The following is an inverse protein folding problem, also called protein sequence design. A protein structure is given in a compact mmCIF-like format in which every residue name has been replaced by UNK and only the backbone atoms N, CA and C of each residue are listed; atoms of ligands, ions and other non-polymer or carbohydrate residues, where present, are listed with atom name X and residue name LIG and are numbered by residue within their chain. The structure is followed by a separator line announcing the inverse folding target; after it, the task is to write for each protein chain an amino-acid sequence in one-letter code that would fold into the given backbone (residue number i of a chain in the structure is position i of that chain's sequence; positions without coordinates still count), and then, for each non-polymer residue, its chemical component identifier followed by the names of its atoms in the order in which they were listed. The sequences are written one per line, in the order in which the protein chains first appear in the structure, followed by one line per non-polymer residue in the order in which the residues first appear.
data_IF_788346312780
#
_entry.id   IF_788346312780
#
_cell.length_a   1.000
_cell.length_b   1.000
_cell.length_c   1.000
_cell.angle_alpha   90.00
_cell.angle_beta   90.00
_cell.angle_gamma   90.00
#
_symmetry.space_group_name_H-M   'P 1'
#
loop_
_entity.id
_entity.type
_entity.pdbx_description
1 polymer ?
#
# COMPACT_ATOMS: atom_id res chain seq x y z
N UNK A 1 -1.80 24.82 9.88
CA UNK A 1 -0.84 25.09 8.82
C UNK A 1 0.77 24.24 9.19
N UNK A 2 0.95 23.28 10.53
CA UNK A 2 2.18 22.68 10.72
C UNK A 2 1.05 21.23 10.79
N UNK A 3 0.18 21.11 10.97
CA UNK A 3 -0.55 19.39 10.56
C UNK A 3 -0.70 19.01 9.17
N UNK A 4 -0.95 20.05 8.08
CA UNK A 4 -0.61 19.39 6.85
C UNK A 4 0.86 19.53 6.38
N UNK A 5 1.87 20.07 7.13
CA UNK A 5 3.61 19.72 6.49
C UNK A 5 4.32 18.80 7.12
N UNK A 6 3.63 18.23 8.59
CA UNK A 6 3.87 16.55 9.07
C UNK A 6 3.13 15.54 8.10
N UNK A 7 1.46 15.99 7.56
CA UNK A 7 0.94 14.78 6.70
C UNK A 7 1.51 14.96 5.87
N UNK A 8 2.18 15.90 5.16
CA UNK A 8 3.34 15.96 3.81
C UNK A 8 4.24 15.20 3.96
N UNK A 9 5.10 15.05 5.17
CA UNK A 9 6.36 14.70 5.22
C UNK A 9 5.81 13.10 5.91
N UNK A 10 5.15 12.64 6.31
CA UNK A 10 4.99 11.37 6.23
C UNK A 10 4.19 10.75 4.98
N UNK A 11 3.32 11.50 4.50
CA UNK A 11 3.18 10.92 2.94
C UNK A 11 4.32 10.58 2.18
N UNK A 12 5.49 11.31 2.19
CA UNK A 12 6.74 11.34 1.47
C UNK A 12 7.15 10.20 1.68
N UNK A 13 7.67 9.57 3.24
CA UNK A 13 8.06 8.58 3.23
C UNK A 13 7.65 6.85 3.45
N UNK A 14 6.32 7.15 3.30
CA UNK A 14 5.29 6.50 2.76
C UNK A 14 5.27 5.65 1.18
N UNK A 15 5.23 6.95 0.80
CA UNK A 15 5.49 6.52 -0.65
C UNK A 15 7.12 6.02 -0.62
N UNK A 16 7.90 6.42 -0.55
CA UNK A 16 8.92 5.60 -0.63
C UNK A 16 9.00 4.49 -0.14
N UNK A 17 8.57 3.90 0.97
CA UNK A 17 8.50 2.73 1.52
C UNK A 17 7.59 1.83 0.70
N UNK A 18 6.47 2.40 0.15
CA UNK A 18 5.73 1.63 -0.75
C UNK A 18 6.01 1.56 -2.21
N UNK A 19 7.43 2.23 -2.50
CA UNK A 19 8.10 2.13 -4.49
C UNK A 19 8.88 1.08 -3.61
N UNK A 20 9.76 0.76 -2.08
CA UNK A 20 10.59 -0.45 -2.38
C UNK A 20 10.11 -1.57 -1.99
N UNK A 21 8.52 -1.68 -1.64
CA UNK A 21 7.66 -2.80 -1.82
C UNK A 21 7.58 -3.11 -3.05
N UNK A 22 7.44 -2.46 -3.82
CA UNK A 22 6.38 -2.93 -5.22
C UNK A 22 7.67 -2.79 -5.99
N UNK A 23 8.85 -2.27 -6.16
CA UNK A 23 9.83 -2.86 -6.16
C UNK A 23 10.44 -4.36 -5.84
N UNK A 24 10.70 -4.78 -4.99
CA UNK A 24 11.05 -6.09 -3.85
C UNK A 24 10.08 -7.09 -5.11
N UNK A 25 8.53 -6.87 -5.02
CA UNK A 25 7.63 -7.74 -5.67
C UNK A 25 7.93 -7.78 -7.05
N UNK A 26 8.54 -6.77 -8.09
CA UNK A 26 8.66 -6.89 -8.86
C UNK A 26 9.67 -7.57 -9.49
N UNK A 27 10.80 -7.30 -8.81
CA UNK A 27 12.08 -8.20 -8.58
C UNK A 27 12.13 -9.54 -8.65
N UNK A 28 11.34 -9.90 -7.73
CA UNK A 28 10.91 -11.26 -6.81
C UNK A 28 10.25 -12.12 -7.98
N UNK A 29 9.47 -11.47 -9.08
CA UNK A 29 8.55 -11.74 -10.05
C UNK A 29 9.49 -12.27 -11.43
N UNK A 30 10.30 -11.48 -11.63
CA UNK A 30 11.94 -11.69 -12.66
C UNK A 30 12.55 -12.69 -12.23
N UNK A 31 12.93 -12.90 -11.08
CA UNK A 31 14.15 -13.40 -10.20
C UNK A 31 13.60 -14.83 -10.22
N UNK A 32 12.23 -15.16 -10.23
CA UNK A 32 12.11 -16.35 -9.64
C UNK A 32 12.09 -17.42 -11.14
N UNK A 33 12.36 -16.63 -12.29
CA UNK A 33 12.64 -17.62 -13.13
C UNK A 33 13.85 -18.20 -13.01
N UNK A 34 14.73 -17.65 -12.26
CA UNK A 34 16.17 -18.67 -12.00
C UNK A 34 16.46 -19.03 -10.41
N UNK A 35 15.71 -19.62 -9.68
CA UNK A 35 15.82 -20.36 -8.58
C UNK A 35 14.23 -21.20 -8.22
N UNK A 36 14.69 -22.41 -8.49
CA UNK A 36 14.18 -23.12 -7.77
C UNK A 36 14.65 -23.73 -6.28
N UNK A 37 14.04 -22.93 -5.27
CA UNK A 37 14.27 -22.21 -4.34
C UNK A 37 13.04 -22.12 -3.44
N UNK A 38 11.98 -22.75 -3.47
CA UNK A 38 10.69 -22.30 -2.62
C UNK A 38 10.28 -23.29 -1.76
N UNK A 39 11.30 -23.93 -0.75
CA UNK A 39 10.54 -24.68 0.27
C UNK A 39 10.94 -24.21 1.70
N UNK A 40 11.61 -23.27 1.78
CA UNK A 40 11.91 -23.28 3.72
C UNK A 40 11.99 -21.16 4.19
N UNK A 41 10.89 -20.85 3.73
CA UNK A 41 11.30 -19.12 3.81
C UNK A 41 9.78 -18.86 4.23
N UNK A 42 8.73 -19.69 3.80
CA UNK A 42 7.47 -18.84 3.62
C UNK A 42 6.76 -18.24 4.93
N UNK A 43 7.05 -19.01 6.29
CA UNK A 43 5.83 -18.63 7.62
C UNK A 43 7.45 -17.04 8.04
N UNK A 44 8.67 -17.33 8.05
CA UNK A 44 9.39 -15.86 8.23
C UNK A 44 9.25 -15.13 7.31
N UNK A 45 8.60 -14.88 6.07
CA UNK A 45 8.25 -13.86 5.23
C UNK A 45 6.89 -13.22 6.07
N UNK A 46 5.48 -14.16 6.01
CA UNK A 46 4.39 -13.76 6.19
C UNK A 46 4.25 -12.81 7.52
N UNK A 47 5.09 -13.01 8.55
CA UNK A 47 5.34 -12.00 9.89
C UNK A 47 6.03 -10.81 9.74
N UNK A 48 7.29 -10.41 9.00
CA UNK A 48 7.86 -9.67 8.03
C UNK A 48 7.06 -9.12 7.35
N UNK A 49 6.18 -9.15 6.39
CA UNK A 49 4.95 -8.58 5.54
C UNK A 49 3.63 -7.63 6.42
N UNK A 50 3.67 -8.62 7.60
CA UNK A 50 2.45 -8.15 8.40
C UNK A 50 3.32 -7.21 9.01
N UNK A 51 3.75 -6.71 9.90
CA UNK A 51 4.45 -5.79 10.37
C UNK A 51 4.58 -4.98 9.87
N UNK A 52 5.09 -5.17 8.21
CA UNK A 52 5.93 -3.92 7.13
C UNK A 52 4.56 -3.26 6.69
N UNK A 53 2.85 -3.93 6.58
CA UNK A 53 1.78 -3.67 6.12
C UNK A 53 1.26 -2.54 7.41
N UNK A 54 1.58 -2.96 8.20
CA UNK A 54 0.82 -2.05 9.94
C UNK A 54 2.02 -1.01 9.79
N UNK A 55 3.01 -1.20 9.72
CA UNK A 55 3.90 0.25 10.09
C UNK A 55 3.63 1.18 9.01
N UNK A 56 3.46 0.86 7.48
CA UNK A 56 2.86 1.80 6.18
C UNK A 56 1.99 2.46 6.51
N UNK A 57 1.48 3.95 7.29
CA UNK A 57 0.55 4.40 7.67
C UNK A 57 -0.38 4.68 6.20
N UNK A 58 -1.39 4.59 6.54
CA UNK A 58 -2.49 4.65 5.47
C UNK A 58 -2.70 5.78 4.78
N UNK A 59 -2.25 6.40 3.75
CA UNK A 59 -2.86 7.38 3.51
C UNK A 59 -4.24 7.72 3.13
N UNK A 60 -5.65 6.83 3.53
CA UNK A 60 -6.67 7.00 3.64
C UNK A 60 -7.11 7.58 4.98
N UNK A 61 -6.30 6.70 6.08
CA UNK A 61 -6.67 7.62 7.67
C UNK A 61 -6.16 9.08 7.73
N UNK A 62 -4.85 8.96 6.84
CA UNK A 62 -3.82 10.38 7.23
C UNK A 62 -4.72 11.59 6.86
N UNK A 63 -5.95 11.76 5.77
CA UNK A 63 -6.09 12.43 4.68
C UNK A 63 -7.41 12.37 5.49
N UNK A 64 -8.13 11.75 6.31
CA UNK A 64 -9.41 11.79 7.18
C UNK A 64 -9.45 12.83 7.85
N UNK A 65 -8.07 12.53 9.02
CA UNK A 65 -7.80 13.23 9.66
C UNK A 65 -7.36 14.54 9.78
N UNK A 66 -6.80 14.78 8.68
CA UNK A 66 -6.55 15.88 8.39
C UNK A 66 -7.50 17.12 7.79
N UNK A 67 -8.57 16.38 7.57
CA UNK A 67 -10.10 16.82 6.74
C UNK A 67 -10.53 17.62 8.63
N UNK A 68 -10.93 16.35 9.17
CA UNK A 68 -11.40 16.50 10.70
C UNK A 68 -10.41 17.40 11.21
N UNK A 69 -9.14 17.68 11.34
CA UNK A 69 -8.68 18.97 11.49
C UNK A 69 -9.01 20.35 10.80
N UNK A 70 -9.45 20.43 9.85
CA UNK A 70 -9.40 21.53 9.40
C UNK A 70 -10.79 21.85 9.64
N UNK A 71 -11.84 20.92 9.81
CA UNK A 71 -12.74 21.58 10.20
C UNK A 71 -13.10 21.76 11.80
N UNK A 72 -12.19 21.81 12.41
CA UNK A 72 -12.14 21.68 14.11
C UNK A 72 -12.86 21.02 14.42
N UNK A 73 -13.40 19.89 14.00
CA UNK A 73 -14.30 18.55 14.36
C UNK A 73 -12.80 17.40 15.75
N UNK A 74 -11.73 18.21 16.08
CA UNK A 74 -10.96 16.99 16.60
C UNK A 74 -11.72 16.22 17.10
N UNK A 75 -12.63 16.36 18.28
CA UNK A 75 -13.34 15.05 18.85
C UNK A 75 -14.20 14.23 18.57
N UNK A 76 -14.22 14.15 16.92
CA UNK A 76 -14.51 13.32 16.04
C UNK A 76 -13.68 12.35 15.69
N UNK A 77 -12.38 12.99 15.59
CA UNK A 77 -11.02 11.95 15.60
C UNK A 77 -11.17 10.24 15.61
N UNK A 78 -11.30 10.22 17.18
CA UNK A 78 -11.14 8.82 17.68
C UNK A 78 -11.88 7.86 17.24
N UNK A 79 -13.72 8.52 16.80
CA UNK A 79 -14.74 8.01 15.84
C UNK A 79 -14.36 7.16 14.71
N UNK A 80 -14.04 8.82 14.23
CA UNK A 80 -13.92 8.36 12.56
C UNK A 80 -12.44 7.42 12.56
N UNK A 81 -11.43 7.53 13.43
CA UNK A 81 -10.51 6.47 12.80
C UNK A 81 -11.17 4.59 13.67
N UNK A 82 -11.78 4.86 14.40
CA UNK A 82 -12.61 3.60 14.58
C UNK A 82 -13.69 3.17 13.64
N UNK A 83 -14.34 3.78 12.95
CA UNK A 83 -15.02 3.62 11.45
C UNK A 83 -14.35 3.42 10.72
N UNK A 84 -13.00 3.89 10.37
CA UNK A 84 -12.39 3.24 9.33
C UNK A 84 -12.09 2.26 9.25
N UNK A 85 -10.75 1.84 11.11
CA UNK A 85 -10.87 0.44 11.13
C UNK A 85 -11.64 -0.63 10.84
N UNK A 86 -12.95 -0.35 11.36
CA UNK A 86 -13.85 -1.59 11.67
C UNK A 86 -14.12 -1.89 10.27
N UNK A 87 -14.44 -0.47 9.73
CA UNK A 87 -14.43 -0.51 7.80
C UNK A 87 -13.84 -1.81 6.92
N UNK A 88 -12.58 -0.94 7.85
CA UNK A 88 -11.44 -2.00 6.66
C UNK A 88 -11.25 -3.45 7.29
N UNK A 89 -11.94 -3.78 8.11
CA UNK A 89 -11.11 -5.26 8.80
C UNK A 89 -12.64 -6.13 8.22
N UNK A 90 -13.67 -5.25 8.23
CA UNK A 90 -15.21 -6.21 7.52
C UNK A 90 -14.54 -6.63 6.23
N UNK A 91 -13.74 -5.69 4.98
CA UNK A 91 -13.99 -5.56 3.51
C UNK A 91 -13.10 -6.61 4.08
N UNK A 92 -11.86 -6.76 4.33
CA UNK A 92 -11.11 -7.64 4.79
C UNK A 92 -11.14 -8.84 5.04
N UNK A 93 -12.03 -8.84 6.05
CA UNK A 93 -13.14 -9.98 6.30
C UNK A 93 -13.72 -11.14 4.98
N UNK A 94 -14.22 -10.00 4.84
CA UNK A 94 -15.21 -10.62 3.37
C UNK A 94 -14.38 -11.18 2.00
N UNK A 95 -13.47 -10.30 1.97
CA UNK A 95 -12.48 -10.63 0.95
C UNK A 95 -11.77 -11.90 1.15
N UNK A 96 -11.29 -12.37 2.47
CA UNK A 96 -11.00 -13.48 2.69
C UNK A 96 -12.09 -14.77 2.41
N UNK A 97 -13.20 -14.38 3.02
CA UNK A 97 -14.38 -15.74 2.75
C UNK A 97 -14.32 -15.64 1.72
N UNK A 98 -14.53 -14.80 0.48
CA UNK A 98 -14.30 -14.56 -0.87
C UNK A 98 -13.08 -15.58 -1.75
N UNK A 99 -11.96 -15.02 -1.05
CA UNK A 99 -10.68 -15.68 -1.85
C UNK A 99 -10.57 -17.35 -1.61
N UNK A 100 -11.35 -17.73 -0.38
CA UNK A 100 -11.28 -19.00 -0.45
C UNK A 100 -12.08 -19.72 -1.30
N UNK A 101 -13.67 -18.96 -1.51
CA UNK A 101 -14.07 -19.43 -2.64
C UNK A 101 -13.25 -19.12 -4.13
N UNK A 102 -12.85 -18.10 -4.29
CA UNK A 102 -12.39 -17.71 -5.61
C UNK A 102 -11.26 -18.87 -5.94
N UNK A 103 -9.96 -19.10 -4.83
CA UNK A 103 -9.09 -20.15 -5.13
C UNK A 103 -9.62 -21.38 -5.84
N UNK A 104 -10.41 -21.98 -5.28
CA UNK A 104 -10.89 -23.18 -6.02
C UNK A 104 -11.06 -22.81 -7.90
N UNK A 105 -11.48 -21.59 -8.26
CA UNK A 105 -11.68 -21.54 -8.93
C UNK A 105 -10.36 -20.65 -10.06
N UNK A 106 -9.47 -19.99 -9.44
CA UNK A 106 -8.15 -19.59 -9.93
C UNK A 106 -7.27 -20.41 -10.46
N UNK A 107 -7.47 -21.48 -9.42
CA UNK A 107 -6.71 -22.85 -10.51
C UNK A 107 -7.15 -23.98 -11.42
N UNK A 108 -7.97 -23.30 -12.11
CA UNK A 108 -8.58 -23.53 -13.45
C UNK A 108 -8.67 -22.62 -14.08
N UNK A 109 -7.92 -21.15 -13.81
CA UNK A 109 -7.41 -20.18 -14.71
C UNK A 109 -6.17 -20.60 -15.26
N UNK A 110 -6.11 -20.38 -16.54
CA UNK A 110 -5.18 -20.34 -17.48
C UNK A 110 -3.68 -19.30 -16.33
N UNK A 111 -2.71 -20.20 -16.70
CA UNK A 111 -1.23 -19.90 -16.19
C UNK A 111 -0.97 -18.25 -16.59
N UNK A 112 -1.36 -18.12 -18.10
CA UNK A 112 -0.92 -16.93 -18.66
C UNK A 112 -1.78 -15.56 -18.42
N UNK A 113 -2.73 -15.60 -17.86
CA UNK A 113 -3.74 -15.18 -16.89
C UNK A 113 -3.10 -14.68 -15.29
N UNK A 114 -3.14 -15.85 -14.84
CA UNK A 114 -2.38 -15.56 -13.35
C UNK A 114 -1.27 -14.56 -13.39
N UNK A 115 -0.05 -14.93 -14.39
CA UNK A 115 1.14 -14.17 -14.29
C UNK A 115 0.57 -12.56 -14.76
N UNK A 116 -0.06 -12.37 -15.81
CA UNK A 116 -0.21 -11.13 -15.82
C UNK A 116 -0.91 -10.12 -14.72
N UNK A 117 -2.04 -10.82 -13.91
CA UNK A 117 -3.06 -10.49 -13.13
C UNK A 117 -1.59 -10.11 -11.82
N UNK A 118 -0.59 -10.95 -11.50
CA UNK A 118 0.37 -10.78 -10.33
C UNK A 118 1.31 -9.82 -10.94
N UNK A 119 1.65 -9.33 -12.03
CA UNK A 119 2.78 -8.45 -12.83
C UNK A 119 1.95 -7.10 -12.44
N UNK A 120 0.40 -6.85 -13.09
CA UNK A 120 -0.36 -5.83 -13.45
C UNK A 120 -0.14 -4.85 -11.15
N UNK A 121 -0.78 -5.67 -10.51
CA UNK A 121 -0.15 -5.33 -9.04
C UNK A 121 0.70 -4.56 -8.82
N UNK A 122 2.17 -5.04 -9.05
CA UNK A 122 3.49 -4.70 -8.55
C UNK A 122 3.53 -3.28 -9.52
N UNK A 123 3.06 -3.27 -10.71
CA UNK A 123 3.16 -2.29 -11.52
C UNK A 123 2.56 -1.07 -11.14
N UNK A 124 1.42 -1.03 -11.05
CA UNK A 124 0.50 0.28 -10.47
C UNK A 124 0.93 0.95 -9.21
N UNK A 125 1.60 -0.66 -8.19
CA UNK A 125 1.91 0.11 -6.53
C UNK A 125 3.06 0.88 -7.15
N UNK A 126 4.35 0.43 -8.03
CA UNK A 126 5.47 1.22 -8.50
C UNK A 126 4.77 2.77 -9.06
N UNK A 127 3.39 2.61 -10.16
CA UNK A 127 3.52 4.09 -10.89
C UNK A 127 2.32 5.16 -9.99
N UNK A 128 1.85 4.62 -9.44
CA UNK A 128 1.39 5.13 -8.56
C UNK A 128 2.48 6.27 -7.52
N UNK A 129 3.02 5.40 -6.75
CA UNK A 129 4.03 5.91 -5.55
C UNK A 129 5.20 6.65 -6.71
N UNK A 130 5.57 6.27 -7.57
CA UNK A 130 6.30 6.90 -8.59
C UNK A 130 5.71 8.17 -9.03
N UNK A 131 4.46 8.65 -9.84
CA UNK A 131 3.90 9.50 -9.72
C UNK A 131 3.76 11.05 -8.81
N UNK A 132 3.40 10.34 -7.58
CA UNK A 132 3.52 11.23 -6.45
C UNK A 132 4.91 11.67 -5.88
N UNK A 133 5.81 10.67 -5.72
CA UNK A 133 7.16 11.43 -5.48
C UNK A 133 7.44 12.48 -6.70
N UNK A 134 7.80 11.93 -7.73
CA UNK A 134 8.04 13.19 -9.08
C UNK A 134 7.44 14.86 -9.41
N UNK A 135 5.98 14.61 -8.83
CA UNK A 135 5.03 15.62 -8.75
C UNK A 135 6.07 16.61 -7.28
N UNK A 136 6.12 15.96 -6.35
CA UNK A 136 6.66 16.60 -5.35
C UNK A 136 8.07 17.41 -5.18
N UNK A 137 8.71 16.17 -6.06
CA UNK A 137 10.34 16.70 -6.69
C UNK A 137 9.71 18.36 -7.55
N UNK A 138 9.21 18.13 -8.61
CA UNK A 138 8.69 19.67 -8.80
C UNK A 138 8.51 20.62 -8.62
N UNK A 139 7.55 20.51 -7.61
CA UNK A 139 7.06 21.20 -6.64
C UNK A 139 7.92 21.89 -5.56
N UNK A 140 8.91 21.31 -5.03
CA UNK A 140 10.01 21.61 -4.34
C UNK A 140 11.02 22.78 -5.19
N UNK A 141 11.55 22.05 -6.38
CA UNK A 141 12.08 22.93 -7.34
C UNK A 141 11.34 23.97 -7.53
N UNK A 142 9.70 23.93 -8.11
CA UNK A 142 9.64 25.39 -8.62
C UNK A 142 9.55 26.37 -7.22
N UNK A 143 9.70 25.83 -6.19
CA UNK A 143 9.24 26.85 -4.86
C UNK A 143 10.83 26.89 -3.92
N UNK A 144 11.89 26.76 -4.87
CA UNK A 144 13.49 27.47 -4.69
C UNK A 144 13.66 28.19 -5.81
N UNK A 145 12.90 28.40 -7.18
CA UNK A 145 12.98 28.86 -8.03
C UNK A 145 12.33 30.53 -7.82
N UNK A 146 11.54 30.80 -6.95
CA UNK A 146 10.33 31.97 -6.59
C UNK A 146 11.13 32.33 -5.09
#
# INVERSE_FOLDING_TARGET
MQVENAGNKIKLLTSILVLFIGISLLSKQFFKKNKLEVKNNKDKNIYLLAFLTGLVPCYGIVNVLLFLNLLHLEQYSLISALAISSGMYLVISIFGIFSLKFSKNIIKLDENLLKIINCIGPILIILYSGNYIFYRLILIIQRHQK
#
